data_IF_479839090019
#
_entry.id   IF_479839090019
#
_cell.length_a   1.000
_cell.length_b   1.000
_cell.length_c   1.000
_cell.angle_alpha   90.00
_cell.angle_beta   90.00
_cell.angle_gamma   90.00
#
_symmetry.space_group_name_H-M   'P 1'
#
loop_
_entity.id
_entity.type
_entity.pdbx_description
1 polymer ?
#
# COMPACT_ATOMS: atom_id res chain seq x y z
N UNK A 1 -11.51 -1.69 18.72
CA UNK A 1 -10.31 -1.96 19.02
C UNK A 1 -8.76 -0.88 19.03
N UNK A 2 -8.18 -0.47 20.19
CA UNK A 2 -7.07 0.18 19.72
C UNK A 2 -5.79 -0.65 19.57
N UNK A 3 -5.14 0.06 18.48
CA UNK A 3 -3.66 -0.58 18.59
C UNK A 3 -2.58 0.03 19.40
N UNK A 4 -2.23 -0.95 20.39
CA UNK A 4 -0.84 -0.45 20.74
C UNK A 4 0.05 -1.44 20.09
N UNK A 5 1.32 0.05 20.75
CA UNK A 5 3.07 -0.58 20.30
C UNK A 5 3.50 -2.00 20.64
N UNK A 6 2.87 -2.33 21.22
CA UNK A 6 3.13 -4.17 21.53
C UNK A 6 2.27 -4.84 20.61
N UNK A 7 1.23 -4.31 20.36
CA UNK A 7 0.61 -4.89 19.23
C UNK A 7 0.81 -4.86 17.83
N UNK A 8 1.53 -3.92 17.36
CA UNK A 8 2.37 -3.15 16.42
C UNK A 8 3.52 -4.60 16.19
N UNK A 9 4.37 -4.34 17.48
CA UNK A 9 5.52 -5.50 18.08
C UNK A 9 5.35 -6.86 17.26
N UNK A 10 4.74 -7.58 17.79
CA UNK A 10 3.97 -8.52 18.27
C UNK A 10 3.72 -9.11 16.80
N UNK A 11 2.54 -8.26 16.24
CA UNK A 11 1.41 -8.82 15.17
C UNK A 11 2.16 -8.86 13.75
N UNK A 12 2.97 -7.44 13.70
CA UNK A 12 3.50 -7.24 12.49
C UNK A 12 5.03 -6.56 12.17
N UNK A 13 5.75 -7.19 13.29
CA UNK A 13 7.15 -6.74 13.69
C UNK A 13 7.69 -5.68 13.78
N UNK A 14 6.82 -4.99 13.60
CA UNK A 14 6.95 -3.01 13.57
C UNK A 14 8.19 -2.62 14.99
N UNK A 15 9.03 -2.18 14.33
CA UNK A 15 10.15 -1.16 15.57
C UNK A 15 9.50 -0.65 16.76
N UNK A 16 9.69 -0.61 18.03
CA UNK A 16 8.65 -0.58 19.05
C UNK A 16 8.68 1.57 19.32
N UNK A 17 9.92 1.40 18.93
CA UNK A 17 10.27 3.36 18.53
C UNK A 17 9.49 3.95 17.35
N UNK A 18 9.29 3.26 16.37
CA UNK A 18 8.34 3.33 14.93
C UNK A 18 6.71 3.28 15.42
N UNK A 19 6.91 2.07 16.08
CA UNK A 19 5.43 2.01 16.24
C UNK A 19 4.70 2.78 17.62
N UNK A 20 5.83 3.44 18.55
CA UNK A 20 5.34 4.41 19.38
C UNK A 20 4.71 5.72 18.66
N UNK A 21 6.13 6.05 17.89
CA UNK A 21 5.35 7.50 17.02
C UNK A 21 4.97 7.37 16.84
N UNK A 22 4.22 6.38 15.71
CA UNK A 22 2.63 6.71 15.15
C UNK A 22 1.64 6.57 15.89
N UNK A 23 1.47 5.92 16.98
CA UNK A 23 0.21 5.93 18.20
C UNK A 23 0.07 7.05 18.94
N UNK A 24 1.35 7.31 19.45
CA UNK A 24 1.39 8.58 20.07
C UNK A 24 0.95 9.88 19.20
N UNK A 25 1.08 10.29 18.04
CA UNK A 25 0.79 10.87 17.19
C UNK A 25 -1.02 11.26 16.75
N UNK A 26 -1.17 12.42 16.91
CA UNK A 26 -2.28 13.56 16.81
C UNK A 26 -2.45 13.40 15.23
N UNK A 27 -4.37 12.96 15.49
CA UNK A 27 -4.87 13.23 14.11
C UNK A 27 -4.50 14.94 13.33
N UNK A 28 -3.94 15.23 12.30
CA UNK A 28 -3.35 16.35 11.24
C UNK A 28 -5.08 16.77 11.58
N UNK A 29 -5.37 17.60 11.64
CA UNK A 29 -6.35 19.11 11.81
C UNK A 29 -6.69 19.14 10.11
N UNK A 30 -7.91 19.42 10.05
CA UNK A 30 -8.46 19.81 8.88
C UNK A 30 -8.40 18.16 7.84
N UNK A 31 -7.60 17.38 8.16
CA UNK A 31 -7.00 16.53 7.10
C UNK A 31 -7.81 14.98 6.36
N UNK A 32 -8.45 15.30 5.15
CA UNK A 32 -9.27 14.37 5.19
C UNK A 32 -9.26 12.90 5.39
N UNK A 33 -7.90 12.46 5.50
CA UNK A 33 -7.60 10.90 4.74
C UNK A 33 -8.44 10.46 6.35
N UNK A 34 -7.98 10.96 7.87
CA UNK A 34 -8.38 11.25 8.69
C UNK A 34 -9.50 11.77 9.71
N UNK A 35 -10.57 11.91 8.47
CA UNK A 35 -12.26 12.38 8.90
C UNK A 35 -13.00 11.82 9.74
N UNK A 36 -13.00 12.25 10.67
CA UNK A 36 -14.19 11.74 11.69
C UNK A 36 -12.81 10.36 12.58
N UNK A 37 -11.97 10.17 12.62
CA UNK A 37 -11.28 9.47 12.83
C UNK A 37 -10.70 10.02 14.37
N UNK A 38 -10.52 8.87 15.55
CA UNK A 38 -10.21 9.44 16.79
C UNK A 38 -8.96 9.31 17.02
N UNK A 39 -8.29 8.63 16.35
CA UNK A 39 -6.77 7.61 16.33
C UNK A 39 -6.37 8.03 15.16
N UNK A 40 -5.22 8.09 14.93
CA UNK A 40 -3.76 8.09 14.04
C UNK A 40 -3.86 6.88 13.66
N UNK A 41 -3.63 6.00 14.22
CA UNK A 41 -3.20 4.76 13.51
C UNK A 41 -5.02 4.20 14.47
N UNK A 42 -5.34 3.38 13.48
CA UNK A 42 -6.55 2.46 13.94
C UNK A 42 -6.47 0.93 13.01
N UNK A 43 -6.21 -0.11 13.97
CA UNK A 43 -6.10 -1.24 13.13
C UNK A 43 -6.77 -1.80 12.37
N UNK A 44 -6.84 -1.15 11.72
CA UNK A 44 -7.44 -1.57 10.31
C UNK A 44 -6.61 -1.43 8.73
N UNK A 45 -6.39 -1.89 7.87
CA UNK A 45 -5.78 -2.15 7.05
C UNK A 45 -5.05 -0.71 6.29
N UNK A 46 -6.03 0.17 5.79
CA UNK A 46 -5.99 1.28 5.46
C UNK A 46 -5.20 2.57 6.76
N UNK A 47 -4.54 1.87 7.72
CA UNK A 47 -3.90 2.95 8.55
C UNK A 47 -2.96 1.98 8.90
N UNK A 48 -2.37 0.94 8.69
CA UNK A 48 -2.01 -0.51 9.70
C UNK A 48 -0.62 -0.31 8.47
N UNK A 49 -0.47 0.07 7.03
CA UNK A 49 0.26 0.41 6.25
C UNK A 49 1.53 1.47 6.66
N UNK A 50 0.91 2.59 6.83
CA UNK A 50 1.91 3.61 7.44
C UNK A 50 3.18 3.28 8.24
N UNK A 51 2.61 2.96 9.33
CA UNK A 51 4.09 2.61 10.67
C UNK A 51 4.46 1.15 9.84
N UNK A 52 3.93 0.39 8.88
CA UNK A 52 4.70 -1.19 8.32
C UNK A 52 5.66 -0.81 7.37
N UNK A 53 4.91 0.34 6.88
CA UNK A 53 6.23 0.67 5.60
C UNK A 53 7.11 2.15 5.62
N UNK A 54 6.98 2.34 7.06
CA UNK A 54 8.03 3.53 7.50
C UNK A 54 9.02 2.02 8.38
N UNK A 55 8.78 0.90 8.91
CA UNK A 55 9.47 0.37 9.36
C UNK A 55 10.54 -0.72 8.18
N UNK A 56 9.50 -0.94 7.39
CA UNK A 56 10.00 -1.34 5.94
C UNK A 56 11.23 -0.62 5.42
N UNK A 57 10.81 0.74 5.71
CA UNK A 57 11.84 1.29 4.98
C UNK A 57 13.30 1.44 6.12
N UNK A 58 12.92 1.33 7.57
CA UNK A 58 14.17 1.40 8.39
C UNK A 58 14.72 0.07 7.94
N UNK A 59 14.11 -0.70 7.77
CA UNK A 59 14.77 -2.37 7.49
C UNK A 59 15.86 -2.07 6.29
N UNK A 60 15.18 -1.26 5.80
CA UNK A 60 16.26 -1.45 3.93
C UNK A 60 17.11 -0.45 4.28
N UNK A 61 17.40 0.29 4.94
CA UNK A 61 18.74 1.41 5.46
C UNK A 61 18.56 2.97 5.46
N UNK A 62 16.98 3.15 5.17
CA UNK A 62 16.90 4.96 6.26
C UNK A 62 16.99 5.03 6.74
N UNK A 63 17.68 6.16 8.24
CA UNK A 63 17.66 6.59 8.85
C UNK A 63 16.68 6.92 9.55
N UNK A 64 16.64 6.32 11.01
CA UNK A 64 15.22 6.14 11.52
C UNK A 64 15.06 7.31 12.38
N UNK A 65 15.69 8.50 12.92
CA UNK A 65 15.98 9.99 12.89
C UNK A 65 15.21 10.94 11.78
N UNK A 66 15.14 10.74 10.75
CA UNK A 66 14.38 11.13 9.71
C UNK A 66 13.05 10.36 9.16
N UNK A 67 13.17 9.35 9.27
CA UNK A 67 11.70 8.54 9.40
C UNK A 67 10.87 8.77 10.24
N UNK A 68 11.71 9.05 11.67
CA UNK A 68 10.53 9.69 12.96
C UNK A 68 10.80 11.40 12.69
N UNK A 69 10.68 12.01 12.17
CA UNK A 69 10.98 13.55 11.91
C UNK A 69 9.70 14.17 11.70
N UNK A 70 9.19 15.16 12.41
CA UNK A 70 7.95 15.77 12.09
C UNK A 70 8.15 16.10 10.51
N UNK A 71 8.61 16.63 9.87
CA UNK A 71 8.91 16.76 8.99
C UNK A 71 8.42 15.83 7.74
N UNK A 72 8.88 14.38 7.92
CA UNK A 72 8.59 13.36 7.07
C UNK A 72 7.18 13.14 7.44
N UNK A 73 6.88 13.14 8.65
CA UNK A 73 5.31 12.64 9.04
C UNK A 73 4.34 13.70 8.61
N UNK A 74 4.86 15.06 8.80
CA UNK A 74 4.18 15.88 8.09
C UNK A 74 3.66 15.52 6.56
N UNK A 75 4.78 15.63 6.02
CA UNK A 75 4.78 15.32 4.31
C UNK A 75 4.24 14.08 3.67
N UNK A 76 4.09 12.88 4.96
CA UNK A 76 2.85 11.68 4.74
C UNK A 76 1.38 12.40 4.57
N UNK A 77 1.19 13.05 5.93
CA UNK A 77 0.27 13.37 5.86
C UNK A 77 -0.92 14.31 5.34
N UNK A 78 0.33 15.12 3.82
CA UNK A 78 -0.09 15.75 2.80
C UNK A 78 -0.27 15.17 2.09
N UNK A 79 0.17 13.94 1.64
CA UNK A 79 -0.20 12.72 0.57
C UNK A 79 -1.14 11.99 0.85
N UNK A 80 -1.49 12.12 1.94
CA UNK A 80 -2.71 11.04 2.80
C UNK A 80 -3.78 12.16 2.50
N UNK A 81 -3.72 13.16 2.40
CA UNK A 81 -5.21 14.12 2.61
C UNK A 81 -5.23 14.41 1.06
N UNK A 82 -4.16 14.18 -0.21
CA UNK A 82 -4.75 14.36 -1.26
C UNK A 82 -5.16 12.87 -1.50
N UNK A 83 -4.85 11.80 -0.59
CA UNK A 83 -5.56 10.74 -1.40
C UNK A 83 -6.73 10.88 -0.82
N UNK A 84 -7.38 10.96 0.13
CA UNK A 84 -8.84 11.65 0.84
C UNK A 84 -9.64 12.06 0.06
N UNK A 85 -9.03 13.80 -0.50
CA UNK A 85 -9.39 14.11 -1.20
C UNK A 85 -9.99 13.28 -2.91
N UNK A 86 -9.01 12.74 -3.58
CA UNK A 86 -9.49 11.88 -4.49
C UNK A 86 -10.87 11.03 -4.19
N UNK A 87 -10.55 10.70 -3.01
CA UNK A 87 -11.58 9.44 -2.76
C UNK A 87 -13.03 10.09 -1.98
N UNK A 88 -12.39 11.35 -1.29
CA UNK A 88 -14.46 11.89 -0.46
C UNK A 88 -14.56 13.25 -1.30
N UNK A 89 -13.55 13.70 -2.17
CA UNK A 89 -14.61 14.74 -2.80
C UNK A 89 -14.05 14.63 -4.43
N UNK A 90 -13.84 13.39 -5.02
CA UNK A 90 -13.81 13.14 -6.52
C UNK A 90 -12.97 13.70 -7.30
N UNK A 91 -11.80 14.42 -6.71
CA UNK A 91 -11.19 15.63 -7.54
C UNK A 91 -10.36 15.21 -8.73
N UNK A 92 -10.44 13.66 -9.27
CA UNK A 92 -10.21 12.76 -10.03
C UNK A 92 -8.65 12.69 -10.11
N UNK A 93 -8.21 11.80 -10.97
CA UNK A 93 -6.98 10.59 -10.87
C UNK A 93 -5.87 12.08 -11.16
N UNK A 94 -5.97 12.53 -11.89
CA UNK A 94 -5.12 13.92 -12.58
C UNK A 94 -4.81 14.89 -11.94
N UNK A 95 -5.77 15.22 -11.70
CA UNK A 95 -5.90 16.54 -10.34
C UNK A 95 -5.13 16.13 -9.01
N UNK A 96 -5.67 14.62 -8.62
CA UNK A 96 -4.52 14.00 -7.78
C UNK A 96 -3.38 13.88 -7.35
N UNK A 97 -2.63 13.62 -8.78
CA UNK A 97 -1.52 12.87 -9.22
C UNK A 97 -0.77 14.50 -9.50
N UNK A 98 -1.55 15.52 -9.53
CA UNK A 98 -0.55 16.87 -9.66
C UNK A 98 -0.65 16.98 -8.08
N UNK A 99 -1.45 17.47 -7.68
CA UNK A 99 -1.03 17.81 -6.03
C UNK A 99 -0.06 16.75 -5.70
N UNK A 100 0.01 15.61 -5.71
CA UNK A 100 1.11 14.95 -5.05
C UNK A 100 2.05 15.23 -5.51
N UNK A 101 2.17 15.69 -6.81
CA UNK A 101 3.47 16.28 -7.39
C UNK A 101 4.04 17.84 -6.87
N UNK A 102 3.47 18.24 -6.55
CA UNK A 102 3.38 19.74 -5.67
C UNK A 102 3.41 19.37 -4.03
N UNK A 103 3.23 18.62 -3.88
CA UNK A 103 3.53 18.50 -1.91
C UNK A 103 4.89 17.79 -1.99
N UNK A 104 5.25 16.83 -3.21
CA UNK A 104 6.79 16.00 -3.45
C UNK A 104 7.54 17.22 -3.82
N UNK A 105 7.36 18.12 -4.70
CA UNK A 105 8.56 19.05 -4.88
C UNK A 105 8.39 20.22 -3.55
N UNK A 106 7.49 20.33 -2.40
CA UNK A 106 7.45 21.08 -1.71
C UNK A 106 8.66 20.36 -0.77
N UNK A 107 8.38 19.31 -0.15
CA UNK A 107 8.86 18.40 0.97
C UNK A 107 10.28 17.39 0.88
N UNK A 108 10.05 17.01 -1.04
CA UNK A 108 10.65 16.44 -1.47
C UNK A 108 12.56 16.59 -1.87
N UNK A 109 13.25 15.85 -1.19
CA UNK A 109 14.81 16.23 -1.70
C UNK A 109 15.89 15.33 -2.41
N UNK A 110 14.71 14.20 -3.17
CA UNK A 110 14.70 13.12 -4.57
C UNK A 110 14.17 14.47 -5.49
N UNK A 111 14.57 14.81 -6.35
CA UNK A 111 14.35 15.79 -8.15
C UNK A 111 14.21 13.85 -8.73
N UNK A 112 15.25 13.21 -8.37
CA UNK A 112 14.81 12.28 -9.80
C UNK A 112 14.17 11.41 -9.14
N UNK A 113 14.10 10.90 -8.34
CA UNK A 113 12.51 10.22 -8.03
C UNK A 113 11.12 10.84 -8.24
N UNK A 114 11.29 11.89 -7.97
CA UNK A 114 9.84 12.68 -8.80
C UNK A 114 9.45 12.77 -10.23
N UNK A 115 10.76 13.24 -10.93
CA UNK A 115 10.71 13.14 -12.25
C UNK A 115 10.00 11.50 -13.06
N UNK A 116 10.81 10.37 -12.16
CA UNK A 116 10.72 9.07 -12.32
C UNK A 116 8.96 8.67 -12.16
N UNK A 117 8.73 8.96 -10.79
CA UNK A 117 7.03 9.03 -10.86
C UNK A 117 6.15 10.05 -11.31
N UNK A 118 6.29 10.89 -12.00
CA UNK A 118 5.66 11.75 -13.51
C UNK A 118 6.03 10.73 -14.30
N UNK A 119 6.73 10.04 -14.60
CA UNK A 119 7.02 9.73 -16.13
C UNK A 119 5.80 8.19 -15.64
N UNK A 120 6.13 7.51 -14.55
CA UNK A 120 5.06 5.95 -14.25
C UNK A 120 3.91 6.78 -14.25
N UNK A 121 3.09 7.48 -13.64
CA UNK A 121 1.83 8.50 -13.67
C UNK A 121 1.77 8.87 -14.86
N UNK A 122 2.68 9.11 -15.57
CA UNK A 122 2.04 9.06 -17.22
C UNK A 122 2.01 8.25 -18.08
N UNK A 123 2.30 6.91 -17.54
CA UNK A 123 1.96 5.57 -18.25
C UNK A 123 3.22 4.67 -18.73
N UNK A 124 5.02 5.03 -18.10
CA UNK A 124 5.84 4.55 -18.34
C UNK A 124 6.12 3.47 -16.93
N UNK A 125 6.22 2.37 -17.34
CA UNK A 125 6.46 1.23 -16.27
C UNK A 125 7.70 0.41 -15.61
N UNK A 126 8.44 0.81 -17.06
CA UNK A 126 10.27 0.27 -16.70
C UNK A 126 10.57 1.80 -16.75
N UNK A 127 11.35 2.26 -15.76
CA UNK A 127 12.58 3.39 -15.74
C UNK A 127 13.46 3.06 -15.20
N UNK A 128 14.79 3.29 -15.50
CA UNK A 128 16.04 3.09 -15.00
C UNK A 128 16.37 1.59 -14.93
N UNK A 129 15.53 0.82 -15.31
CA UNK A 129 15.98 -0.84 -15.08
C UNK A 129 14.82 -1.19 -13.77
N UNK A 130 14.05 -0.39 -13.38
CA UNK A 130 13.25 -0.25 -12.45
C UNK A 130 12.01 -0.80 -12.82
N UNK A 131 11.14 -1.58 -12.48
CA UNK A 131 9.47 -2.16 -12.69
C UNK A 131 9.11 -1.38 -11.94
N UNK A 132 7.93 -0.04 -11.91
CA UNK A 132 7.11 0.61 -11.08
C UNK A 132 5.47 -0.26 -11.50
N UNK A 133 4.55 -0.52 -10.95
CA UNK A 133 3.55 -0.98 -10.38
C UNK A 133 3.63 -2.65 -11.19
N UNK A 134 2.51 -3.33 -10.64
CA UNK A 134 2.17 -4.98 -11.11
C UNK A 134 1.22 -4.87 -11.91
N UNK A 135 1.27 -6.47 -12.79
CA UNK A 135 1.08 -6.82 -14.06
C UNK A 135 -1.10 -6.18 -13.79
N UNK A 136 -1.56 -6.29 -12.27
CA UNK A 136 -3.08 -6.36 -12.11
C UNK A 136 -3.31 -4.68 -11.66
N UNK A 137 -3.99 -3.86 -12.49
CA UNK A 137 -3.86 -2.50 -12.15
C UNK A 137 -4.27 -2.14 -11.01
N UNK A 138 -5.62 -2.56 -10.48
CA UNK A 138 -5.92 -2.75 -9.43
C UNK A 138 -5.04 -2.68 -8.20
N UNK A 139 -4.23 -3.31 -8.32
CA UNK A 139 -3.06 -3.29 -7.16
C UNK A 139 -2.06 -2.02 -7.05
N UNK A 140 -2.23 -1.32 -8.22
CA UNK A 140 -1.49 0.22 -8.31
C UNK A 140 -2.11 1.21 -7.82
N UNK A 141 -3.48 0.75 -7.33
CA UNK A 141 -4.17 1.99 -7.21
C UNK A 141 -4.05 3.26 -5.88
N UNK A 142 -3.29 2.51 -5.07
CA UNK A 142 -2.60 3.69 -4.25
C UNK A 142 -1.31 4.17 -4.10
N UNK A 143 -0.97 3.92 -5.46
CA UNK A 143 0.96 3.88 -5.43
C UNK A 143 1.02 4.96 -5.73
N UNK A 144 -0.09 6.73 -5.77
CA UNK A 144 0.67 8.15 -5.60
C UNK A 144 0.85 8.02 -3.91
N UNK A 145 1.33 6.99 -2.66
CA UNK A 145 1.71 7.19 -1.67
C UNK A 145 3.70 6.83 -1.83
N UNK A 146 4.02 6.34 -3.21
CA UNK A 146 5.20 6.19 -3.22
C UNK A 146 5.77 7.52 -3.30
N UNK A 147 4.92 8.53 -3.48
CA UNK A 147 5.70 10.19 -3.32
C UNK A 147 6.07 10.31 -2.23
N UNK A 148 5.81 9.90 -1.11
CA UNK A 148 6.80 10.22 0.45
C UNK A 148 7.85 9.62 0.09
N UNK A 149 9.04 8.41 -0.84
CA UNK A 149 9.76 8.04 -1.08
C UNK A 149 11.03 9.32 -0.91
N UNK A 150 10.55 10.46 -1.98
CA UNK A 150 10.58 11.65 -2.44
C UNK A 150 11.43 12.13 -0.98
N UNK A 151 10.99 12.17 0.01
CA UNK A 151 12.13 12.75 0.86
C UNK A 151 13.22 12.33 1.18
N UNK A 152 13.76 11.30 0.92
CA UNK A 152 15.45 10.23 1.16
C UNK A 152 15.62 10.47 -0.33
N UNK A 153 17.08 10.68 0.22
CA UNK A 153 18.25 10.41 -0.91
C UNK A 153 18.79 8.83 -0.98
N UNK A 154 18.53 8.25 -1.86
CA UNK A 154 18.92 6.94 -1.51
C UNK A 154 19.51 6.13 -3.26
N UNK A 155 20.57 5.30 -3.41
CA UNK A 155 20.89 4.58 -4.37
C UNK A 155 19.67 3.62 -5.14
N UNK A 156 19.70 3.77 -6.58
CA UNK A 156 18.79 3.26 -7.38
C UNK A 156 18.29 1.47 -7.18
N UNK A 157 19.75 0.43 -6.21
CA UNK A 157 19.42 -1.09 -5.57
C UNK A 157 18.28 -0.51 -3.86
N UNK A 158 18.57 0.39 -3.66
CA UNK A 158 17.56 1.24 -2.52
C UNK A 158 16.01 1.01 -2.53
N UNK A 159 16.07 1.88 -4.20
CA UNK A 159 15.25 2.38 -4.59
C UNK A 159 14.40 1.54 -5.12
N UNK A 160 14.72 0.62 -5.88
CA UNK A 160 14.54 -0.85 -6.20
C UNK A 160 13.53 -1.42 -5.20
N UNK A 161 14.63 -1.62 -3.80
CA UNK A 161 13.76 -2.36 -3.00
C UNK A 161 12.50 -1.89 -1.80
N UNK A 162 12.95 -0.70 -2.05
CA UNK A 162 11.78 0.27 -1.61
C UNK A 162 9.92 0.06 -2.49
N UNK A 163 10.26 -0.06 -3.62
CA UNK A 163 9.42 -0.13 -4.39
C UNK A 163 8.95 -1.41 -4.35
N UNK A 164 9.78 -2.15 -4.44
CA UNK A 164 9.45 -3.86 -4.58
C UNK A 164 8.76 -4.26 -2.61
N UNK A 165 9.45 -3.75 -1.59
CA UNK A 165 8.48 -3.80 -0.84
C UNK A 165 6.93 -2.96 -0.71
N UNK A 166 6.77 -1.92 -0.84
CA UNK A 166 5.98 -1.02 -1.03
C UNK A 166 4.34 -2.14 -1.42
N UNK A 167 4.46 -2.60 -2.90
CA UNK A 167 4.07 -3.14 -4.00
C UNK A 167 3.64 -4.74 -3.12
N UNK A 168 5.07 -5.29 -2.43
CA UNK A 168 4.42 -6.58 -1.40
C UNK A 168 3.42 -6.50 -0.40
N UNK A 169 3.57 -4.94 0.16
CA UNK A 169 2.65 -5.07 0.78
C UNK A 169 1.67 -4.51 1.12
N UNK A 170 1.06 -3.96 -0.06
CA UNK A 170 -0.12 -3.39 -0.82
C UNK A 170 -0.65 -4.39 -1.70
N UNK A 171 0.15 -5.39 -2.23
CA UNK A 171 -0.70 -6.26 -2.42
C UNK A 171 -1.35 -7.59 -1.72
N UNK A 172 -0.84 -7.75 -0.67
CA UNK A 172 -1.36 -8.01 0.61
C UNK A 172 -2.83 -7.79 1.03
N UNK A 173 -2.19 -6.18 1.49
CA UNK A 173 -3.89 -5.44 2.11
C UNK A 173 -4.95 -5.56 0.91
N UNK A 174 -4.52 -5.04 -0.20
CA UNK A 174 -5.52 -4.79 -1.66
C UNK A 174 -6.05 -6.28 -1.97
N UNK A 175 -5.24 -7.34 -1.98
CA UNK A 175 -6.01 -8.73 -2.88
C UNK A 175 -7.10 -8.86 -1.16
N UNK A 176 -6.72 -8.72 0.09
CA UNK A 176 -7.52 -9.59 0.95
C UNK A 176 -8.77 -8.69 1.26
N UNK A 177 -8.42 -7.29 1.12
CA UNK A 177 -9.47 -6.39 1.06
C UNK A 177 -10.79 -6.66 -0.32
N UNK A 178 -10.23 -6.92 -1.63
CA UNK A 178 -10.69 -7.29 -2.83
C UNK A 178 -11.48 -8.72 -2.60
N UNK A 179 -10.72 -9.44 -2.10
CA UNK A 179 -11.83 -11.21 -1.65
C UNK A 179 -13.20 -10.57 -0.67
N UNK A 180 -13.19 -10.19 0.38
CA UNK A 180 -14.36 -9.79 1.23
C UNK A 180 -15.22 -8.82 0.27
N UNK A 181 -14.89 -8.00 -0.57
CA UNK A 181 -15.90 -6.95 -1.07
C UNK A 181 -15.98 -7.14 -2.81
N UNK A 182 -16.06 -8.41 -2.93
CA UNK A 182 -15.54 -8.64 -4.49
C UNK A 182 -17.18 -8.15 -4.83
N UNK A 183 -17.81 -8.74 -4.61
CA UNK A 183 -19.29 -8.18 -5.16
C UNK A 183 -20.08 -7.10 -5.25
N UNK A 184 -19.18 -6.05 -3.70
CA UNK A 184 -20.09 -4.63 -3.80
C UNK A 184 -18.72 -3.96 -4.94
N UNK A 185 -17.62 -4.27 -5.27
CA UNK A 185 -16.89 -3.89 -6.30
C UNK A 185 -17.71 -4.10 -7.27
N UNK A 186 -17.90 -5.40 -7.57
CA UNK A 186 -18.35 -5.57 -9.27
C UNK A 186 -19.85 -4.60 -9.63
N UNK A 187 -20.37 -5.05 -8.71
CA UNK A 187 -21.73 -3.74 -8.65
C UNK A 187 -21.53 -2.17 -8.69
N UNK A 188 -20.41 -1.63 -7.92
CA UNK A 188 -20.10 -0.55 -8.05
C UNK A 188 -19.17 -0.21 -8.79
N UNK A 189 -18.67 -1.33 -10.14
CA UNK A 189 -17.99 -1.00 -10.99
C UNK A 189 -16.42 -0.27 -10.36
N UNK A 190 -16.09 -0.65 -9.46
CA UNK A 190 -14.57 -0.03 -8.41
C UNK A 190 -14.07 -1.37 -9.00
N UNK A 191 -12.34 -0.73 -8.59
CA UNK A 191 -10.98 -1.60 -8.40
C UNK A 191 -11.01 -2.57 -7.83
N UNK A 192 -10.60 -4.27 -8.38
CA UNK A 192 -10.71 -5.21 -7.73
C UNK A 192 -9.84 -5.74 -8.63
N UNK A 193 -8.79 -6.38 -7.72
CA UNK A 193 -7.52 -7.17 -8.12
C UNK A 193 -7.92 -8.43 -8.53
N UNK A 194 -8.88 -9.58 -7.68
CA UNK A 194 -9.31 -10.73 -8.41
C UNK A 194 -10.73 -10.79 -9.22
N UNK A 195 -11.01 -9.65 -9.82
CA UNK A 195 -12.10 -9.56 -11.09
C UNK A 195 -11.03 -9.10 -12.16
N UNK A 196 -9.66 -8.27 -11.88
CA UNK A 196 -8.72 -8.10 -13.54
C UNK A 196 -7.84 -9.25 -13.33
N UNK A 197 -7.67 -10.08 -12.85
CA UNK A 197 -6.97 -11.27 -13.00
C UNK A 197 -8.09 -12.17 -13.75
N UNK A 198 -9.18 -11.77 -13.20
CA UNK A 198 -10.09 -12.79 -14.34
C UNK A 198 -10.57 -14.00 -13.27
N UNK A 199 -11.65 -14.44 -13.84
CA UNK A 199 -12.80 -15.56 -13.14
C UNK A 199 -12.17 -16.50 -13.73
N UNK A 200 -10.99 -16.98 -13.60
CA UNK A 200 -10.57 -18.21 -14.27
C UNK A 200 -9.84 -18.88 -13.42
N UNK A 201 -9.40 -20.53 -14.22
CA UNK A 201 -8.33 -21.39 -13.18
C UNK A 201 -7.11 -20.41 -13.30
N UNK A 202 -6.48 -19.63 -14.53
CA UNK A 202 -5.64 -18.46 -14.60
C UNK A 202 -5.18 -17.89 -13.96
N UNK A 203 -6.87 -16.90 -13.62
CA UNK A 203 -6.89 -15.99 -12.64
C UNK A 203 -6.30 -16.39 -11.46
N UNK A 204 -7.00 -17.63 -10.84
CA UNK A 204 -6.55 -18.08 -9.19
C UNK A 204 -5.02 -18.49 -9.71
N UNK A 205 -4.55 -18.61 -10.07
CA UNK A 205 -2.86 -18.77 -10.01
C UNK A 205 -2.27 -17.69 -10.64
N UNK A 206 -2.68 -16.58 -11.29
CA UNK A 206 -2.27 -15.36 -10.62
C UNK A 206 -1.84 -14.44 -9.63
N UNK A 207 -3.09 -14.74 -8.65
CA UNK A 207 -3.36 -14.11 -7.79
C UNK A 207 -2.19 -14.99 -6.44
N UNK A 208 -2.14 -16.20 -6.72
CA UNK A 208 -1.40 -17.36 -6.03
C UNK A 208 -0.10 -16.96 -6.19
N UNK A 209 0.51 -16.45 -7.26
CA UNK A 209 1.69 -16.14 -7.47
C UNK A 209 2.04 -15.13 -7.28
N UNK A 210 0.84 -13.92 -6.99
CA UNK A 210 1.46 -12.70 -6.67
C UNK A 210 1.15 -12.87 -5.24
N UNK A 211 0.74 -13.35 -4.16
CA UNK A 211 0.81 -13.60 -3.07
C UNK A 211 1.78 -14.39 -2.53
N UNK A 212 2.55 -15.23 -3.19
CA UNK A 212 3.98 -15.97 -2.87
C UNK A 212 4.79 -15.37 -3.08
N UNK A 213 4.83 -14.01 -3.92
CA UNK A 213 5.83 -12.84 -4.58
C UNK A 213 5.98 -12.16 -3.21
N UNK A 214 5.05 -12.06 -2.71
CA UNK A 214 4.09 -10.74 -1.39
C UNK A 214 5.02 -11.30 -0.58
N UNK A 215 5.04 -12.99 0.30
CA UNK A 215 5.47 -13.40 1.18
C UNK A 215 6.56 -13.73 0.94
N UNK A 216 7.84 -13.95 0.13
CA UNK A 216 8.82 -13.91 -0.59
C UNK A 216 9.43 -12.58 -0.23
N UNK A 217 9.53 -11.24 -1.10
CA UNK A 217 9.63 -9.84 -0.34
C UNK A 217 9.38 -9.61 0.94
N UNK A 218 8.16 -9.68 1.32
CA UNK A 218 8.14 -9.47 2.93
C UNK A 218 9.17 -10.54 3.78
N UNK A 219 9.66 -11.39 3.58
CA UNK A 219 10.21 -12.63 4.83
C UNK A 219 11.74 -12.42 4.50
N UNK A 220 12.25 -11.58 3.78
CA UNK A 220 13.47 -10.96 3.69
C UNK A 220 13.88 -9.92 4.30
N UNK A 221 12.62 -9.04 4.64
CA UNK A 221 12.75 -7.59 5.07
C UNK A 221 12.24 -7.14 6.67
N UNK A 222 10.78 -8.12 6.46
CA UNK A 222 10.05 -8.37 8.21
C UNK A 222 9.48 -9.47 7.75
N UNK A 223 10.45 -10.75 8.56
CA UNK A 223 9.59 -11.74 8.51
C UNK A 223 8.28 -11.97 9.74
N UNK A 224 8.50 -11.13 10.53
CA UNK A 224 7.47 -11.67 11.13
C UNK A 224 6.03 -11.08 10.68
N UNK A 225 6.01 -10.14 9.75
CA UNK A 225 4.96 -9.67 8.70
C UNK A 225 4.77 -10.63 7.39
N UNK A 226 5.65 -11.14 7.20
CA UNK A 226 5.63 -12.19 6.01
C UNK A 226 4.71 -13.66 6.78
N UNK A 227 5.10 -14.40 8.00
CA UNK A 227 4.36 -15.43 8.77
C UNK A 227 2.96 -14.63 8.88
N UNK A 228 2.03 -13.32 9.05
CA UNK A 228 0.97 -13.35 8.72
C UNK A 228 0.48 -13.39 7.69
N UNK A 229 1.19 -12.96 6.40
CA UNK A 229 1.00 -12.96 5.12
C UNK A 229 0.82 -14.79 5.58
N UNK A 230 1.19 -14.88 5.44
CA UNK A 230 1.23 -16.89 5.29
C UNK A 230 0.37 -17.06 5.62
N UNK A 231 0.09 -16.83 7.15
CA UNK A 231 -0.96 -17.82 7.73
C UNK A 231 -2.42 -16.98 7.28
N UNK A 232 -2.70 -15.92 7.16
CA UNK A 232 -4.05 -15.28 6.57
C UNK A 232 -4.17 -16.19 5.19
N UNK A 233 -3.19 -16.23 4.27
CA UNK A 233 -3.37 -17.14 3.24
C UNK A 233 -3.46 -18.46 3.54
N UNK A 234 -3.09 -18.86 4.20
CA UNK A 234 -3.23 -20.48 4.40
C UNK A 234 -5.00 -20.73 4.64
N UNK A 235 -5.84 -19.59 5.11
CA UNK A 235 -6.78 -19.54 5.38
C UNK A 235 -7.74 -19.32 4.26
N UNK A 236 -7.11 -18.93 3.27
CA UNK A 236 -7.83 -18.39 2.10
C UNK A 236 -8.15 -19.38 0.76
N UNK A 237 -9.03 -19.65 0.70
CA UNK A 237 -9.20 -20.67 -0.87
C UNK A 237 -9.50 -19.43 -2.13
N UNK A 238 -8.93 -19.07 -2.75
CA UNK A 238 -9.49 -18.13 -3.97
C UNK A 238 -9.82 -18.47 -5.04
N UNK A 239 -9.80 -20.02 -5.19
CA UNK A 239 -10.48 -20.75 -6.32
C UNK A 239 -11.87 -20.82 -5.47
N UNK A 240 -12.36 -20.91 -4.33
CA UNK A 240 -13.56 -20.92 -3.77
C UNK A 240 -14.45 -20.23 -3.61
N UNK A 241 -13.74 -19.00 -3.47
CA UNK A 241 -14.14 -17.30 -3.23
C UNK A 241 -14.59 -16.86 -4.64
N UNK A 242 -13.76 -17.22 -6.05
CA UNK A 242 -14.41 -17.28 -7.40
C UNK A 242 -15.52 -18.22 -7.38
N UNK A 243 -15.56 -19.42 -7.23
CA UNK A 243 -16.64 -20.57 -7.18
C UNK A 243 -17.42 -19.65 -6.61
N UNK A 244 -17.97 -19.46 -5.19
CA UNK A 244 -19.47 -18.70 -4.58
C UNK A 244 -19.31 -17.34 -5.21
N UNK A 245 -18.94 -16.55 -5.53
CA UNK A 245 -18.74 -15.05 -6.56
C UNK A 245 -19.82 -16.05 -7.57
N UNK A 246 -19.07 -16.47 -8.50
CA UNK A 246 -19.39 -16.85 -9.85
C UNK A 246 -20.91 -17.76 -9.79
N UNK A 247 -21.30 -18.85 -8.66
CA UNK A 247 -22.50 -19.58 -8.13
C UNK A 247 -23.65 -18.50 -8.28
N UNK A 248 -23.20 -17.50 -7.47
CA UNK A 248 -24.37 -16.29 -7.23
C UNK A 248 -24.89 -15.70 -8.45
N UNK A 249 -23.61 -15.68 -9.80
CA UNK A 249 -23.98 -14.86 -10.75
C UNK A 249 -24.96 -16.17 -11.86
N UNK A 250 -24.96 -17.38 -11.47
CA UNK A 250 -25.61 -18.19 -12.21
C UNK A 250 -24.25 -18.60 -13.03
N UNK A 251 -23.22 -18.65 -13.17
CA UNK A 251 -21.90 -19.17 -13.89
C UNK A 251 -21.10 -20.29 -13.43
N UNK A 252 -19.99 -20.99 -13.99
CA UNK A 252 -19.16 -21.75 -13.50
C UNK A 252 -17.54 -21.14 -13.79
N UNK A 253 -16.75 -21.63 -12.80
CA UNK A 253 -15.67 -20.88 -13.21
C UNK A 253 -15.50 -21.91 -14.75
N UNK A 254 -14.12 -21.17 -15.56
CA UNK A 254 -14.04 -21.79 -17.01
C UNK A 254 -12.44 -21.93 -16.71
#
# INVERSE_FOLDING_TARGET
MFASKDDLKLFYGIDMEIGQFFIDRKIPENNLYWKGRYLYITPMPGYLFIPTYVDLQYRLGLPKQALLSEEHARFIEAIMHSIGKEEFEKTGREAHINECVEIAAAYGKNDQLLNELKQYFAGTNAINGIDFGLPLKALNRVDSYLFTLCFFDFDNDTKKKMIDAWHALMTFYLLTDDMDDMKDDATAKEDNSILDAGLTLEGVKTIETLMHQCYMAMNEINPVFANRIDYSWQQIDVKNVIEEYLKAEGRSIN
#
